data_IF_370022035083
#
_entry.id   IF_370022035083
#
_cell.length_a   1.000
_cell.length_b   1.000
_cell.length_c   1.000
_cell.angle_alpha   90.00
_cell.angle_beta   90.00
_cell.angle_gamma   90.00
#
_symmetry.space_group_name_H-M   'P 1'
#
loop_
_entity.id
_entity.type
_entity.pdbx_description
1 polymer ?
#
# COMPACT_ATOMS: atom_id res chain seq x y z
N UNK A 1 -29.61 -3.79 63.35
CA UNK A 1 -29.98 -5.34 62.85
C UNK A 1 -29.12 -5.00 61.80
N UNK A 2 -28.49 -5.62 61.25
CA UNK A 2 -27.86 -5.85 59.73
C UNK A 2 -28.26 -4.50 58.53
N UNK A 3 -26.78 -4.57 58.18
CA UNK A 3 -25.80 -4.88 56.94
C UNK A 3 -26.66 -4.43 55.52
N UNK A 4 -25.51 -4.22 54.67
CA UNK A 4 -24.87 -3.92 53.33
C UNK A 4 -26.09 -3.64 52.00
N UNK A 5 -25.41 -3.28 51.14
CA UNK A 5 -24.10 -3.25 50.09
C UNK A 5 -24.41 -2.51 49.02
N UNK A 6 -23.89 -1.06 48.64
CA UNK A 6 -23.00 -1.78 47.87
C UNK A 6 -22.47 -0.55 47.15
N UNK A 7 -21.49 -0.68 46.51
CA UNK A 7 -20.32 0.68 45.71
C UNK A 7 -20.52 0.83 44.70
N UNK A 8 -19.73 1.78 43.95
CA UNK A 8 -19.02 2.05 43.28
C UNK A 8 -19.35 3.62 42.44
N UNK A 9 -18.65 4.67 42.44
CA UNK A 9 -16.96 3.93 41.76
C UNK A 9 -15.99 5.38 41.78
N UNK A 10 -14.67 5.16 41.92
CA UNK A 10 -14.14 6.31 42.10
C UNK A 10 -13.04 6.81 40.58
N UNK A 11 -13.15 8.21 40.79
CA UNK A 11 -12.15 8.92 40.03
C UNK A 11 -11.13 8.35 39.09
N UNK A 12 -10.79 8.32 38.12
CA UNK A 12 -9.80 8.20 37.71
C UNK A 12 -9.86 9.11 36.00
N UNK A 13 -9.03 10.10 36.24
CA UNK A 13 -8.36 11.08 35.19
C UNK A 13 -7.73 10.28 33.97
N UNK A 14 -8.27 9.97 32.85
CA UNK A 14 -7.51 9.42 31.59
C UNK A 14 -7.30 10.89 30.38
N UNK A 15 -6.50 11.10 30.70
CA UNK A 15 -5.36 12.01 29.76
C UNK A 15 -5.64 11.31 28.34
N UNK A 16 -6.39 11.06 27.62
CA UNK A 16 -5.78 10.63 26.20
C UNK A 16 -5.86 12.24 25.37
N UNK A 17 -4.17 12.03 25.03
CA UNK A 17 -4.20 13.36 23.59
C UNK A 17 -4.11 12.59 22.18
N UNK A 18 -5.19 13.29 21.89
CA UNK A 18 -5.61 13.25 20.43
C UNK A 18 -3.68 13.43 19.64
N UNK A 19 -3.28 12.21 18.71
CA UNK A 19 -2.50 12.63 17.75
C UNK A 19 -3.62 13.20 16.92
N UNK A 20 -3.25 14.77 16.51
CA UNK A 20 -3.64 15.47 15.39
C UNK A 20 -2.97 14.48 14.56
N UNK A 21 -4.01 14.10 13.38
CA UNK A 21 -3.48 13.10 12.10
C UNK A 21 -2.85 13.63 11.52
N UNK A 22 -1.83 13.74 11.04
CA UNK A 22 -1.24 14.36 10.01
C UNK A 22 -1.78 14.01 8.61
N UNK A 23 -2.07 15.09 8.19
CA UNK A 23 -2.81 14.69 6.82
C UNK A 23 -1.95 13.97 5.43
N UNK A 24 -2.81 12.86 4.95
CA UNK A 24 -1.82 11.91 4.23
C UNK A 24 -1.16 13.01 3.05
N UNK A 25 0.25 12.47 2.69
CA UNK A 25 0.92 13.49 1.55
C UNK A 25 0.07 13.22 0.56
N UNK A 26 0.21 14.07 -0.67
CA UNK A 26 -0.48 13.92 -2.10
C UNK A 26 0.47 12.65 -3.24
N UNK A 27 1.55 12.29 -2.56
CA UNK A 27 2.23 10.88 -3.15
C UNK A 27 1.35 9.85 -2.29
N UNK A 28 1.25 9.90 -1.18
CA UNK A 28 0.29 8.58 -0.42
C UNK A 28 -1.11 8.76 -0.67
N UNK A 29 -1.87 9.47 -0.89
CA UNK A 29 -3.07 9.29 -1.85
C UNK A 29 -3.12 9.20 -3.22
N UNK A 30 -2.39 9.12 -3.91
CA UNK A 30 -2.15 8.90 -5.19
C UNK A 30 -1.95 7.48 -5.05
N UNK A 31 -0.96 7.01 -4.19
CA UNK A 31 -0.78 5.02 -4.12
C UNK A 31 -2.12 4.23 -3.92
N UNK A 32 -3.06 5.21 -2.90
CA UNK A 32 -4.26 4.70 -2.47
C UNK A 32 -5.67 4.64 -3.72
N UNK A 33 -5.49 5.59 -4.57
CA UNK A 33 -6.30 5.74 -5.57
C UNK A 33 -5.34 4.91 -6.70
N UNK A 34 -4.35 4.29 -6.52
CA UNK A 34 -3.51 3.62 -7.87
C UNK A 34 -4.30 1.97 -7.28
N UNK A 35 -3.85 1.68 -6.15
CA UNK A 35 -4.39 0.85 -5.87
C UNK A 35 -6.06 0.72 -5.85
N UNK A 36 -7.01 1.81 -5.73
CA UNK A 36 -8.47 1.35 -6.40
C UNK A 36 -8.94 1.21 -8.02
N UNK A 37 -8.00 2.07 -8.80
CA UNK A 37 -7.50 1.81 -10.06
C UNK A 37 -7.68 0.33 -10.47
N UNK A 38 -6.02 -0.49 -9.62
CA UNK A 38 -5.79 -1.39 -10.56
C UNK A 38 -6.90 -2.65 -9.67
N UNK A 39 -7.39 -2.52 -8.21
CA UNK A 39 -8.40 -3.23 -8.54
C UNK A 39 -10.04 -3.26 -8.57
N UNK A 40 -9.98 -1.82 -9.53
CA UNK A 40 -11.12 -1.70 -10.70
C UNK A 40 -10.88 -2.72 -11.59
N UNK A 41 -9.96 -2.29 -12.39
CA UNK A 41 -9.64 -3.18 -13.47
C UNK A 41 -9.63 -4.78 -13.04
N UNK A 42 -8.86 -5.36 -12.26
CA UNK A 42 -8.71 -6.58 -11.91
C UNK A 42 -10.26 -7.54 -11.69
N UNK A 43 -11.01 -6.83 -11.22
CA UNK A 43 -12.33 -7.64 -10.67
C UNK A 43 -13.36 -6.49 -11.14
N UNK A 44 -13.09 -5.76 -11.62
CA UNK A 44 -14.46 -5.46 -12.09
C UNK A 44 -14.00 -5.02 -13.91
N UNK A 45 -13.04 -5.63 -14.92
CA UNK A 45 -12.91 -5.38 -15.90
C UNK A 45 -12.87 -4.28 -16.71
N UNK A 46 -12.73 -3.09 -15.97
CA UNK A 46 -13.50 -1.60 -15.97
C UNK A 46 -12.17 -1.43 -16.99
N UNK A 47 -11.84 -0.90 -18.12
CA UNK A 47 -10.76 -0.25 -19.08
C UNK A 47 -9.92 1.19 -18.25
N UNK A 48 -8.97 1.27 -18.77
CA UNK A 48 -7.72 2.55 -18.18
C UNK A 48 -8.31 3.70 -18.19
N UNK A 49 -8.98 4.09 -19.36
CA UNK A 49 -9.64 5.57 -19.24
C UNK A 49 -11.06 5.36 -18.66
N UNK A 50 -11.52 4.57 -18.37
CA UNK A 50 -12.78 4.90 -17.49
C UNK A 50 -12.74 4.62 -15.96
N UNK A 51 -11.77 3.93 -15.54
CA UNK A 51 -11.26 4.27 -14.30
C UNK A 51 -10.85 5.37 -14.28
N UNK A 52 -9.88 5.87 -15.10
CA UNK A 52 -9.20 7.49 -14.53
C UNK A 52 -10.31 8.48 -14.76
N UNK A 53 -11.50 8.55 -15.56
CA UNK A 53 -12.45 9.18 -15.42
C UNK A 53 -13.16 8.85 -13.72
N UNK A 54 -13.64 8.10 -13.67
CA UNK A 54 -14.18 7.97 -12.53
C UNK A 54 -13.60 8.05 -11.32
N UNK A 55 -12.07 7.44 -11.13
CA UNK A 55 -11.77 8.11 -10.04
C UNK A 55 -11.16 9.54 -9.82
N UNK A 56 -11.24 10.57 -10.54
CA UNK A 56 -11.23 11.88 -10.49
C UNK A 56 -12.19 12.57 -10.22
N UNK A 57 -13.45 12.11 -10.00
CA UNK A 57 -14.20 12.18 -9.55
C UNK A 57 -14.85 11.50 -8.21
N UNK A 58 -14.06 11.29 -7.28
CA UNK A 58 -14.14 10.35 -6.17
C UNK A 58 -13.36 11.53 -5.13
N UNK A 59 -14.06 11.81 -3.58
CA UNK A 59 -14.10 12.65 -3.29
C UNK A 59 -12.24 12.40 -2.02
N UNK A 60 -11.53 13.55 -2.23
CA UNK A 60 -10.55 13.70 -1.73
C UNK A 60 -8.86 13.35 -2.69
N UNK A 61 -9.76 12.87 -4.10
CA UNK A 61 -8.67 12.98 -5.04
C UNK A 61 -7.97 14.14 -5.71
N UNK A 62 -8.18 15.11 -5.27
CA UNK A 62 -8.03 17.23 -5.68
C UNK A 62 -6.81 17.35 -4.66
N UNK A 63 -6.84 16.14 -3.69
CA UNK A 63 -5.64 16.42 -2.88
C UNK A 63 -4.62 15.27 -3.19
N UNK A 64 -4.87 14.52 -3.79
CA UNK A 64 -3.65 13.32 -4.55
C UNK A 64 -2.30 14.32 -5.08
N UNK A 65 -1.49 13.74 -5.49
CA UNK A 65 0.02 14.19 -6.31
C UNK A 65 -1.48 13.60 -7.80
N UNK A 66 -1.76 14.02 -8.98
CA UNK A 66 -2.60 13.37 -9.90
C UNK A 66 -1.53 12.36 -10.87
N UNK A 67 -0.63 13.44 -11.65
CA UNK A 67 0.44 13.18 -12.36
C UNK A 67 1.35 11.64 -11.45
N UNK A 68 1.87 11.73 -10.52
CA UNK A 68 2.10 10.25 -9.67
C UNK A 68 1.31 9.37 -9.86
N UNK A 69 0.10 9.62 -9.56
CA UNK A 69 -1.25 8.69 -9.77
C UNK A 69 -1.65 7.99 -11.38
N UNK A 70 -1.18 8.99 -12.60
CA UNK A 70 -1.50 8.22 -13.73
C UNK A 70 -0.04 7.75 -13.47
N UNK A 71 1.08 8.21 -13.47
CA UNK A 71 2.37 7.17 -14.24
C UNK A 71 2.18 5.77 -13.24
N UNK A 72 1.65 5.52 -11.62
CA UNK A 72 1.50 4.02 -10.99
C UNK A 72 0.63 3.83 -12.23
N UNK A 73 -0.74 4.03 -11.92
CA UNK A 73 -1.70 3.13 -12.69
C UNK A 73 -1.39 2.58 -14.16
N UNK A 74 -1.20 3.78 -14.96
CA UNK A 74 -1.26 3.18 -16.43
C UNK A 74 -0.03 2.38 -16.32
N UNK A 75 1.42 3.25 -16.09
CA UNK A 75 2.08 2.18 -15.94
C UNK A 75 1.96 0.53 -15.11
N UNK A 76 1.73 0.71 -14.57
CA UNK A 76 1.01 -0.90 -13.85
C UNK A 76 0.27 -1.65 -14.69
N UNK A 77 -0.68 -1.11 -15.16
CA UNK A 77 -1.53 -1.29 -16.28
C UNK A 77 -0.60 -2.30 -17.51
N UNK A 78 -0.16 -1.00 -17.96
CA UNK A 78 0.77 -1.48 -19.20
C UNK A 78 1.77 -2.54 -19.34
N UNK A 79 2.53 -2.29 -18.27
CA UNK A 79 3.35 -3.83 -17.57
C UNK A 79 2.77 -4.66 -16.83
N UNK A 80 1.41 -4.66 -16.40
CA UNK A 80 0.96 -6.03 -16.08
C UNK A 80 1.57 -7.18 -16.22
N UNK A 81 2.09 -7.83 -17.10
CA UNK A 81 2.89 -9.29 -17.73
C UNK A 81 4.37 -9.06 -16.98
N UNK A 82 4.50 -8.77 -17.29
CA UNK A 82 6.14 -8.22 -17.07
C UNK A 82 6.53 -8.00 -15.51
N UNK A 83 5.61 -7.46 -14.38
CA UNK A 83 5.80 -7.29 -13.55
C UNK A 83 4.89 -8.45 -12.39
N UNK A 84 3.77 -9.14 -13.12
CA UNK A 84 3.56 -10.57 -12.90
C UNK A 84 4.93 -11.33 -12.52
N UNK A 85 5.55 -11.29 -13.66
CA UNK A 85 6.64 -12.53 -13.94
C UNK A 85 7.72 -11.71 -13.06
N UNK A 86 8.32 -10.89 -12.44
CA UNK A 86 9.25 -10.03 -11.86
C UNK A 86 8.45 -10.72 -10.76
N UNK A 87 7.44 -10.36 -10.29
CA UNK A 87 6.86 -11.04 -8.71
C UNK A 87 6.97 -12.42 -8.71
N UNK A 88 6.71 -13.42 -9.46
CA UNK A 88 6.35 -14.89 -9.34
C UNK A 88 7.72 -15.61 -8.79
N UNK A 89 8.50 -15.53 -8.59
CA UNK A 89 9.81 -16.44 -8.17
C UNK A 89 9.99 -15.91 -6.55
N UNK A 90 9.59 -14.84 -6.49
CA UNK A 90 8.96 -14.51 -4.61
C UNK A 90 7.89 -14.69 -3.83
N UNK A 91 6.72 -15.24 -4.91
CA UNK A 91 5.67 -15.51 -4.48
C UNK A 91 6.00 -17.04 -3.84
N UNK A 92 5.03 -17.80 -3.02
CA UNK A 92 4.64 -19.04 -3.00
C UNK A 92 3.50 -19.68 -3.38
N UNK A 93 3.00 -18.97 -4.01
CA UNK A 93 1.81 -19.36 -4.89
C UNK A 93 1.71 -18.79 -6.16
N UNK A 94 0.59 -19.16 -7.07
CA UNK A 94 0.84 -18.24 -8.58
C UNK A 94 -0.13 -16.61 -8.13
N UNK A 95 0.30 -16.21 -9.12
CA UNK A 95 -0.13 -14.53 -8.67
C UNK A 95 -1.98 -14.49 -8.53
N UNK A 96 -2.21 -15.21 -9.45
CA UNK A 96 -3.38 -15.43 -9.82
C UNK A 96 -4.61 -15.94 -8.27
N UNK A 97 -3.52 -16.46 -7.30
CA UNK A 97 -4.22 -16.93 -6.35
C UNK A 97 -4.13 -16.20 -5.03
N UNK A 98 -3.19 -14.72 -5.69
CA UNK A 98 -3.44 -13.53 -4.91
C UNK A 98 -4.53 -12.94 -4.32
N UNK A 99 -4.52 -12.69 -3.29
CA UNK A 99 -6.12 -11.84 -2.97
C UNK A 99 -6.23 -10.73 -4.12
N UNK A 100 -7.16 -10.29 -4.49
CA UNK A 100 -7.42 -8.86 -5.16
C UNK A 100 -6.35 -7.48 -4.58
N UNK A 101 -6.40 -7.57 -3.22
CA UNK A 101 -5.93 -6.56 -2.64
C UNK A 101 -4.26 -6.44 -2.78
N UNK A 102 -3.99 -7.74 -2.56
CA UNK A 102 -2.23 -7.88 -2.35
C UNK A 102 -1.70 -7.74 -3.64
N UNK A 103 -1.94 -8.93 -4.63
CA UNK A 103 -1.77 -8.45 -6.17
C UNK A 103 -1.26 -6.83 -6.55
N UNK A 104 -2.58 -6.33 -6.34
CA UNK A 104 -2.70 -5.08 -6.50
C UNK A 104 -1.47 -3.83 -5.96
N UNK A 105 -1.38 -4.22 -4.60
CA UNK A 105 -0.33 -3.56 -4.03
C UNK A 105 1.20 -4.54 -4.18
N UNK A 106 1.10 -5.40 -4.63
CA UNK A 106 1.99 -6.05 -5.46
C UNK A 106 2.59 -5.30 -6.71
N UNK A 107 1.56 -4.98 -7.36
CA UNK A 107 1.82 -4.57 -8.75
C UNK A 107 1.98 -2.83 -8.72
N UNK A 108 1.55 -2.30 -7.56
CA UNK A 108 1.59 -0.91 -7.46
C UNK A 108 3.22 -0.96 -7.12
N UNK A 109 3.86 -1.35 -6.52
CA UNK A 109 5.25 -1.39 -5.16
C UNK A 109 6.12 -1.87 -6.38
N UNK A 110 6.07 -3.09 -6.96
CA UNK A 110 6.81 -3.52 -8.20
C UNK A 110 7.28 -2.54 -9.51
N UNK A 111 6.24 -1.51 -9.79
CA UNK A 111 6.13 -0.68 -10.74
C UNK A 111 7.04 0.27 -10.37
N UNK A 112 6.81 1.08 -9.08
CA UNK A 112 7.11 1.63 -8.41
C UNK A 112 8.99 1.61 -7.76
N UNK A 113 9.23 0.51 -7.47
CA UNK A 113 10.59 0.11 -7.97
C UNK A 113 10.92 -0.05 -8.60
N UNK A 114 10.37 -0.09 -10.08
CA UNK A 114 11.66 -0.38 -11.18
C UNK A 114 11.51 1.59 -11.72
N UNK A 115 10.34 2.05 -11.75
CA UNK A 115 10.43 2.93 -12.50
C UNK A 115 10.26 4.88 -11.63
N UNK A 116 10.44 4.14 -10.79
CA UNK A 116 11.07 5.53 -9.54
C UNK A 116 11.93 5.43 -8.77
N UNK A 117 13.43 5.47 -9.19
CA UNK A 117 14.74 5.67 -8.84
C UNK A 117 14.43 6.68 -7.48
N UNK A 118 14.06 7.98 -7.32
CA UNK A 118 13.81 9.39 -6.56
C UNK A 118 13.56 8.42 -5.66
N UNK A 119 12.40 7.42 -5.05
CA UNK A 119 11.79 7.49 -4.33
C UNK A 119 12.90 5.85 -3.57
N UNK A 120 13.17 6.38 -2.70
CA UNK A 120 14.08 5.15 -1.58
C UNK A 120 13.04 4.01 -1.87
N UNK A 121 13.77 2.97 -1.71
CA UNK A 121 13.13 1.38 -1.63
C UNK A 121 12.22 1.01 -0.56
N UNK A 122 12.67 1.67 0.58
CA UNK A 122 12.23 1.49 1.88
C UNK A 122 10.86 2.28 2.33
N UNK A 123 10.69 3.51 1.20
CA UNK A 123 10.01 4.58 1.01
C UNK A 123 8.67 3.89 0.80
N UNK A 124 8.90 2.85 -0.63
CA UNK A 124 7.76 1.80 -1.93
C UNK A 124 7.10 1.10 -0.37
N UNK A 125 8.31 0.17 -0.03
CA UNK A 125 7.89 -0.97 0.75
C UNK A 125 7.05 -0.26 1.87
N UNK A 126 7.37 0.33 2.16
CA UNK A 126 6.61 0.95 3.78
C UNK A 126 5.14 1.29 3.38
N UNK A 127 5.31 2.04 2.03
CA UNK A 127 3.79 2.46 1.70
C UNK A 127 2.81 1.35 1.61
N UNK A 128 3.80 0.80 0.88
CA UNK A 128 2.93 -0.70 0.29
C UNK A 128 2.68 -1.78 1.54
N UNK A 129 3.34 -1.75 2.92
CA UNK A 129 2.91 -1.97 3.92
C UNK A 129 1.45 -1.31 4.61
N UNK A 130 1.28 -0.37 4.65
CA UNK A 130 0.80 0.52 5.01
C UNK A 130 -0.88 0.65 4.25
N UNK A 131 -0.80 0.24 3.30
CA UNK A 131 -1.63 0.35 2.35
C UNK A 131 -2.38 -1.35 2.59
N UNK A 132 -1.58 -2.42 2.56
CA UNK A 132 -1.64 -3.60 2.84
C UNK A 132 -2.53 -3.95 4.21
N UNK A 133 -2.05 -2.61 5.39
CA UNK A 133 -2.94 -2.73 6.44
C UNK A 133 -3.88 -2.19 6.83
N UNK A 134 -4.32 -1.24 5.62
CA UNK A 134 -5.62 -0.25 5.38
C UNK A 134 -6.57 -1.51 4.54
N UNK A 135 -6.21 -1.84 3.87
CA UNK A 135 -7.18 -2.93 2.75
C UNK A 135 -6.98 -4.16 2.67
N UNK A 136 -6.05 -4.95 3.23
CA UNK A 136 -5.93 -6.43 2.99
C UNK A 136 -6.67 -7.34 4.60
N UNK A 137 -6.38 -7.89 4.77
CA UNK A 137 -6.71 -8.83 5.51
C UNK A 137 -5.43 -8.93 6.72
N UNK A 138 -5.68 -10.08 7.97
CA UNK A 138 -5.15 -10.12 8.76
C UNK A 138 -3.69 -10.84 8.14
N UNK A 139 -2.05 -10.36 8.31
CA UNK A 139 -1.24 -10.68 7.79
C UNK A 139 -0.99 -10.31 6.60
N UNK A 140 -1.55 -9.62 5.71
CA UNK A 140 -1.07 -9.81 4.35
C UNK A 140 0.11 -8.48 4.70
N UNK A 141 0.01 -7.77 5.29
CA UNK A 141 1.28 -6.66 5.12
C UNK A 141 2.43 -7.15 5.46
N UNK A 142 2.48 -8.57 6.03
CA UNK A 142 4.15 -9.31 6.63
C UNK A 142 4.55 -9.54 4.97
N UNK A 143 3.34 -10.06 4.16
CA UNK A 143 3.21 -11.06 3.10
C UNK A 143 3.90 -10.22 2.39
N UNK A 144 3.30 -8.79 1.89
CA UNK A 144 3.61 -7.71 0.88
C UNK A 144 5.05 -6.81 1.19
N UNK A 145 5.44 -6.72 2.81
CA UNK A 145 6.84 -6.97 2.85
C UNK A 145 7.97 -7.41 2.37
N UNK A 146 7.79 -9.30 2.53
CA UNK A 146 8.36 -10.42 2.38
C UNK A 146 9.06 -10.52 0.73
N UNK A 147 7.64 -9.77 -0.37
CA UNK A 147 7.64 -10.19 -1.55
C UNK A 147 8.88 -8.86 -1.97
N UNK A 148 8.37 -7.89 -1.72
CA UNK A 148 8.96 -6.76 -2.04
C UNK A 148 10.37 -6.21 -1.37
N UNK A 149 10.49 -7.02 -0.52
CA UNK A 149 11.82 -7.05 0.06
C UNK A 149 12.89 -7.52 -1.15
N UNK A 150 12.64 -8.56 -1.14
CA UNK A 150 13.38 -9.94 -2.32
C UNK A 150 13.50 -8.95 -3.65
N UNK A 151 12.17 -8.45 -4.11
CA UNK A 151 11.88 -7.97 -5.55
C UNK A 151 12.99 -6.49 -5.12
N UNK A 152 13.13 -6.04 -4.72
CA UNK A 152 14.07 -4.86 -3.93
C UNK A 152 15.30 -4.91 -4.08
N UNK A 153 15.65 -6.32 -3.50
CA UNK A 153 17.07 -6.87 -3.63
C UNK A 153 17.45 -7.13 -4.86
N UNK A 154 16.71 -7.12 -6.15
CA UNK A 154 17.21 -7.78 -7.07
C UNK A 154 16.88 -6.21 -8.44
N UNK A 155 15.86 -5.14 -7.61
CA UNK A 155 16.19 -3.91 -8.97
C UNK A 155 16.78 -2.83 -7.98
N UNK A 156 17.10 -3.07 -6.91
CA UNK A 156 17.32 -1.65 -6.13
C UNK A 156 19.00 -2.20 -5.21
N UNK A 157 19.80 -3.38 -5.90
CA UNK A 157 20.63 -3.59 -5.55
C UNK A 157 21.88 -2.55 -4.53
N UNK A 158 22.08 -1.58 -5.71
CA UNK A 158 23.32 -0.34 -4.44
C UNK A 158 22.52 -0.19 -2.98
N UNK A 159 20.81 0.40 -3.45
CA UNK A 159 20.55 0.85 -2.03
C UNK A 159 20.69 0.03 -1.07
N UNK A 160 20.43 -1.25 -1.20
CA UNK A 160 19.96 -2.13 -0.36
C UNK A 160 21.53 -2.97 0.08
N UNK A 161 22.45 -2.84 -0.62
CA UNK A 161 23.52 -3.01 -0.07
C UNK A 161 24.27 -2.28 0.58
N UNK A 162 24.27 -0.89 0.38
CA UNK A 162 24.65 0.57 1.07
C UNK A 162 24.13 0.26 2.72
N UNK A 163 22.68 0.00 2.89
CA UNK A 163 21.67 -0.06 3.66
C UNK A 163 22.97 -1.29 4.91
N UNK A 164 23.21 -2.29 4.27
CA UNK A 164 23.72 -3.36 4.81
C UNK A 164 25.21 -3.39 5.42
N UNK A 165 25.70 -2.51 4.70
CA UNK A 165 27.04 -1.92 5.43
C UNK A 165 27.37 -0.99 6.39
N UNK A 166 25.86 -0.11 6.36
CA UNK A 166 25.64 0.87 7.46
C UNK A 166 25.08 0.10 8.91
N UNK A 167 24.94 -1.35 9.15
CA UNK A 167 24.55 -1.68 10.06
C UNK A 167 25.59 -2.06 10.90
#
# INVERSE_FOLDING_TARGET
MSENNEKGAAKHKGASGKSAGTSKSPRRRAREFALQGLYQWRVGGADEAAIEAHLQDVAGFDKADRNFFLGLLRGSLKLQEPLREALQPYLDRKFDELSPIEACILMVGAYELQAHPETPYRVVINEAIELAKSYGGTDGHKYVNGVLDKLAAKLRPVEVEARQRGK
#
